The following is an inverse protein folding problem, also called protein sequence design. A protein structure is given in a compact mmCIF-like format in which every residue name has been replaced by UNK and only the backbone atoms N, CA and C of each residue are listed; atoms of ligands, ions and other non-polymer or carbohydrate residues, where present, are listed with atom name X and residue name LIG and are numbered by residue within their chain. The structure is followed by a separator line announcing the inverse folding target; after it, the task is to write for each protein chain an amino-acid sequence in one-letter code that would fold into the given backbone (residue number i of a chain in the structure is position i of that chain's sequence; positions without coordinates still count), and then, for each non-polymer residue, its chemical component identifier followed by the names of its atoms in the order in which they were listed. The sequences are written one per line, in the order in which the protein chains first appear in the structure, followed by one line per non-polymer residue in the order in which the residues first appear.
data_IF_967683955227
#
_entry.id   IF_967683955227
#
_cell.length_a   1.000
_cell.length_b   1.000
_cell.length_c   1.000
_cell.angle_alpha   90.00
_cell.angle_beta   90.00
_cell.angle_gamma   90.00
#
_symmetry.space_group_name_H-M   'P 1'
#
loop_
_entity.id
_entity.type
_entity.pdbx_description
1 polymer ?
#
# COMPACT_ATOMS: atom_id res chain seq x y z
N UNK A 1 -31.95 11.46 6.19
CA UNK A 1 -31.04 10.60 6.41
C UNK A 1 -29.69 10.78 5.73
N UNK A 2 -28.83 11.61 7.26
CA UNK A 2 -27.28 12.20 7.26
C UNK A 2 -26.57 10.65 6.74
N UNK A 3 -25.86 10.84 5.57
CA UNK A 3 -25.00 9.49 5.17
C UNK A 3 -24.11 9.51 5.83
N UNK A 4 -23.82 8.34 6.58
CA UNK A 4 -22.39 7.63 7.40
C UNK A 4 -21.11 8.12 6.59
N UNK A 5 -20.84 8.77 7.03
CA UNK A 5 -19.44 8.88 6.61
C UNK A 5 -18.46 8.01 6.23
N UNK A 6 -18.09 8.36 4.80
CA UNK A 6 -16.71 7.29 4.47
C UNK A 6 -15.70 6.71 5.32
N UNK A 7 -15.95 5.68 5.89
CA UNK A 7 -14.83 5.22 6.43
C UNK A 7 -13.70 4.96 6.33
N UNK A 8 -12.42 5.71 6.45
CA UNK A 8 -11.17 5.27 5.74
C UNK A 8 -11.08 3.85 5.58
N UNK A 9 -10.65 3.70 4.20
CA UNK A 9 -10.16 2.00 3.59
C UNK A 9 -8.81 1.70 3.77
N UNK A 10 -7.79 2.44 4.94
CA UNK A 10 -6.74 2.19 5.32
C UNK A 10 -6.14 1.05 6.06
N UNK A 11 -5.62 0.00 5.19
CA UNK A 11 -5.02 -1.50 5.27
C UNK A 11 -3.49 -1.29 5.87
N UNK A 12 -2.71 -0.35 5.04
CA UNK A 12 -1.24 -0.46 5.03
C UNK A 12 -0.41 0.52 6.44
N UNK A 13 -0.26 -0.23 7.26
CA UNK A 13 0.78 0.03 7.99
C UNK A 13 2.20 0.50 7.99
N UNK A 14 3.31 0.77 6.78
CA UNK A 14 4.34 0.53 6.70
C UNK A 14 4.86 1.48 7.68
N UNK A 15 6.39 0.92 8.01
CA UNK A 15 7.10 2.13 8.46
C UNK A 15 8.95 1.97 7.66
N UNK A 16 9.19 3.18 7.65
CA UNK A 16 11.05 2.74 6.81
C UNK A 16 11.75 1.68 6.83
N UNK A 17 11.55 0.59 7.79
CA UNK A 17 12.12 -0.51 8.08
C UNK A 17 11.07 -1.76 7.52
N UNK A 18 9.79 -1.41 7.21
CA UNK A 18 9.03 -2.74 6.83
C UNK A 18 9.72 -3.41 5.41
N UNK A 19 9.39 -4.36 5.04
CA UNK A 19 9.86 -5.14 3.56
C UNK A 19 8.13 -5.41 3.29
N UNK A 20 8.37 -4.69 2.01
CA UNK A 20 7.42 -4.57 1.02
C UNK A 20 7.27 -5.91 -0.11
N UNK A 21 8.10 -6.61 0.05
CA UNK A 21 8.35 -7.85 -0.52
C UNK A 21 8.17 -8.77 0.20
N UNK A 22 8.28 -8.83 1.52
CA UNK A 22 7.98 -9.93 2.60
C UNK A 22 5.95 -9.75 2.85
N UNK A 23 5.70 -8.44 2.80
CA UNK A 23 4.63 -7.80 2.45
C UNK A 23 3.55 -9.12 1.49
N UNK A 24 4.17 -8.66 0.51
CA UNK A 24 3.51 -8.85 -0.79
C UNK A 24 2.92 -10.35 -0.67
N UNK A 25 4.38 -11.35 -0.17
CA UNK A 25 4.52 -13.02 -0.12
C UNK A 25 3.30 -13.47 1.11
N UNK A 26 3.54 -12.71 1.89
CA UNK A 26 2.53 -12.68 3.37
C UNK A 26 0.76 -12.49 2.46
N UNK A 27 0.70 -11.72 1.07
CA UNK A 27 -0.72 -11.17 0.79
C UNK A 27 -0.98 -12.67 -0.23
N UNK A 28 0.04 -12.80 -0.71
CA UNK A 28 -0.12 -14.26 -1.97
C UNK A 28 -0.01 -15.74 -0.61
N UNK A 29 0.76 -15.57 0.63
CA UNK A 29 -0.01 -16.93 1.10
C UNK A 29 -1.26 -16.98 1.80
N UNK A 30 -1.81 -15.71 2.32
CA UNK A 30 -3.30 -15.59 2.71
C UNK A 30 -4.46 -15.82 1.42
N UNK A 31 -4.24 -14.78 0.17
CA UNK A 31 -4.68 -15.44 -0.76
C UNK A 31 -5.53 -17.04 -1.48
N UNK A 32 -4.18 -17.85 -0.88
CA UNK A 32 -4.09 -19.10 -1.28
C UNK A 32 -5.13 -19.59 -0.28
N UNK A 33 -5.71 -19.35 0.80
CA UNK A 33 -6.38 -19.75 1.77
C UNK A 33 -7.67 -19.68 1.38
N UNK A 34 -7.64 -18.84 0.31
CA UNK A 34 -9.43 -18.99 -0.48
C UNK A 34 -10.18 -18.51 1.02
N UNK A 35 -9.56 -17.12 1.57
CA UNK A 35 -11.09 -16.48 2.62
C UNK A 35 -12.02 -16.54 2.31
N UNK A 36 -13.43 -16.48 2.46
CA UNK A 36 -14.58 -16.15 2.12
C UNK A 36 -14.68 -14.98 3.33
N UNK A 37 -14.06 -14.57 4.37
CA UNK A 37 -14.27 -13.26 5.49
C UNK A 37 -13.34 -12.99 6.12
N UNK A 38 -12.63 -11.58 5.75
CA UNK A 38 -11.68 -10.92 6.17
C UNK A 38 -12.08 -10.07 7.36
N UNK A 39 -11.43 -9.87 7.98
CA UNK A 39 -12.10 -9.23 9.32
C UNK A 39 -10.72 -8.45 9.72
N UNK A 40 -10.52 -7.13 9.43
CA UNK A 40 -9.28 -6.66 9.19
C UNK A 40 -8.80 -5.42 10.72
N UNK A 41 -7.71 -5.18 11.46
CA UNK A 41 -7.75 -4.26 12.52
C UNK A 41 -8.60 -3.00 12.46
N UNK A 42 -8.24 -2.39 11.16
CA UNK A 42 -9.32 -1.19 10.64
C UNK A 42 -9.57 -1.45 9.57
N UNK A 43 -10.55 -0.33 8.97
CA UNK A 43 -10.93 -0.42 8.08
C UNK A 43 -12.46 -1.25 7.78
N UNK A 44 -13.40 -1.70 6.89
CA UNK A 44 -14.60 -2.32 6.63
C UNK A 44 -14.65 -4.00 6.53
N UNK A 45 -14.85 -4.44 6.72
CA UNK A 45 -15.08 -6.52 7.19
C UNK A 45 -15.27 -6.36 5.13
N UNK A 46 -14.50 -7.27 4.91
CA UNK A 46 -15.15 -7.60 3.23
C UNK A 46 -14.74 -9.30 3.43
N UNK A 47 -14.65 -9.56 1.98
CA UNK A 47 -14.09 -10.69 1.26
C UNK A 47 -12.37 -10.99 0.74
N UNK A 48 -12.26 -11.89 0.11
CA UNK A 48 -10.84 -11.98 -0.16
C UNK A 48 -10.24 -10.98 -1.53
N UNK A 49 -11.19 -9.94 -1.30
CA UNK A 49 -11.07 -8.74 -2.88
C UNK A 49 -10.09 -7.69 -1.75
N UNK A 50 -10.28 -8.03 -0.46
CA UNK A 50 -9.62 -6.70 0.22
C UNK A 50 -7.56 -7.55 -0.06
N UNK A 51 -7.36 -8.31 0.26
CA UNK A 51 -6.21 -9.11 0.19
C UNK A 51 -5.24 -8.44 -1.00
N UNK A 52 -6.46 -8.82 -2.39
CA UNK A 52 -6.24 -8.69 -3.79
C UNK A 52 -5.80 -6.94 -3.84
N UNK A 53 -6.53 -6.54 -3.60
CA UNK A 53 -6.49 -4.92 -3.54
C UNK A 53 -5.78 -4.32 -2.83
N UNK A 54 -5.11 -4.80 -1.61
CA UNK A 54 -3.43 -4.46 -0.70
C UNK A 54 -2.12 -5.20 -1.94
N UNK A 55 -2.04 -6.01 -2.51
CA UNK A 55 -1.24 -6.64 -3.13
C UNK A 55 -1.33 -5.80 -4.81
N UNK A 56 -2.06 -5.48 -5.04
CA UNK A 56 -2.27 -4.76 -6.11
C UNK A 56 -1.22 -3.02 -6.01
N UNK A 57 -1.60 -2.80 -4.69
CA UNK A 57 -1.55 -1.48 -4.31
C UNK A 57 -0.42 -1.58 -3.72
N UNK A 58 0.55 -2.36 -3.05
CA UNK A 58 1.61 -2.85 -2.94
C UNK A 58 2.99 -3.04 -4.35
N UNK A 59 2.46 -3.62 -5.01
CA UNK A 59 3.03 -3.97 -6.30
C UNK A 59 3.03 -2.90 -6.98
N UNK A 60 2.08 -2.40 -7.32
CA UNK A 60 2.11 -0.81 -7.97
C UNK A 60 3.26 0.36 -7.46
N UNK A 61 2.69 0.00 -6.02
CA UNK A 61 4.06 0.90 -5.17
C UNK A 61 5.35 0.45 -5.79
N UNK A 62 5.55 -0.87 -5.82
CA UNK A 62 7.10 -1.23 -6.07
C UNK A 62 7.48 -0.95 -7.04
N UNK A 63 6.86 -1.37 -7.92
CA UNK A 63 6.94 -0.89 -9.64
C UNK A 63 7.15 0.36 -9.90
N UNK A 64 6.74 1.41 -9.70
CA UNK A 64 6.68 2.88 -9.48
C UNK A 64 8.36 3.35 -8.75
N UNK A 65 8.56 2.75 -7.39
CA UNK A 65 9.83 3.00 -6.78
C UNK A 65 10.66 2.53 -7.70
N UNK A 66 11.15 1.49 -8.28
CA UNK A 66 11.63 1.09 -9.44
C UNK A 66 11.98 1.80 -10.29
N UNK A 67 11.07 2.22 -10.93
CA UNK A 67 11.16 3.11 -12.06
C UNK A 67 11.67 4.20 -11.82
N UNK A 68 11.11 5.04 -10.72
CA UNK A 68 12.32 6.54 -10.59
C UNK A 68 13.32 5.92 -10.08
N UNK A 69 13.81 4.98 -9.50
CA UNK A 69 15.20 4.90 -8.97
C UNK A 69 15.81 4.20 -9.68
N UNK A 70 15.57 3.84 -11.31
CA UNK A 70 16.46 3.67 -12.03
C UNK A 70 16.65 5.01 -13.19
N UNK A 71 15.76 6.22 -12.58
CA UNK A 71 15.73 7.63 -13.06
C UNK A 71 16.98 8.44 -12.48
N UNK A 72 17.51 7.33 -11.75
CA UNK A 72 18.01 8.69 -10.48
C UNK A 72 18.17 9.41 -9.90
N UNK A 73 16.71 9.02 -9.18
CA UNK A 73 16.13 10.07 -8.48
C UNK A 73 16.55 9.33 -6.77
N UNK A 74 16.51 10.43 -5.71
CA UNK A 74 16.81 10.52 -4.53
C UNK A 74 15.88 9.47 -3.79
N UNK A 75 15.69 8.61 -2.53
CA UNK A 75 14.85 8.20 -1.88
C UNK A 75 13.60 9.00 -1.59
N UNK A 76 14.19 10.18 -1.21
CA UNK A 76 12.83 11.53 -0.73
C UNK A 76 12.07 11.89 -2.11
N UNK A 77 13.04 12.27 -2.65
CA UNK A 77 12.12 12.43 -4.07
C UNK A 77 11.29 11.32 -4.65
N UNK A 78 11.59 9.78 -4.43
CA UNK A 78 10.65 9.10 -4.96
C UNK A 78 9.35 9.00 -4.22
N UNK A 79 9.79 9.08 -2.57
CA UNK A 79 8.45 9.26 -1.92
C UNK A 79 7.95 10.23 -1.76
N UNK A 80 8.00 11.25 -2.40
CA UNK A 80 7.38 12.73 -2.27
C UNK A 80 6.70 12.04 -3.20
N UNK A 81 7.05 11.93 -4.75
CA UNK A 81 6.22 11.82 -6.38
C UNK A 81 5.36 10.31 -5.74
N UNK A 82 5.57 9.14 -5.56
CA UNK A 82 4.77 8.40 -5.28
C UNK A 82 3.21 8.48 -3.95
N UNK A 83 3.97 9.73 -3.08
CA UNK A 83 3.24 10.12 -2.93
C UNK A 83 1.71 10.90 -2.92
N UNK A 84 2.43 11.88 -3.73
CA UNK A 84 1.44 12.52 -5.06
C UNK A 84 0.57 11.50 -5.77
N UNK A 85 1.13 11.20 -6.38
CA UNK A 85 0.60 10.11 -7.59
C UNK A 85 -0.45 9.16 -7.19
N UNK A 86 -0.01 8.66 -5.30
CA UNK A 86 -1.00 7.63 -5.13
C UNK A 86 -1.82 8.17 -4.18
N UNK A 87 -2.21 9.41 -3.49
CA UNK A 87 -2.86 10.30 -2.70
C UNK A 87 -3.89 10.89 -4.10
N UNK A 88 -3.45 11.27 -5.79
CA UNK A 88 -4.84 11.89 -6.26
C UNK A 88 -5.50 10.64 -7.33
N UNK A 89 -4.88 9.32 -7.05
CA UNK A 89 -5.50 7.95 -7.10
C UNK A 89 -6.63 7.50 -6.20
N UNK A 90 -6.21 7.41 -5.39
CA UNK A 90 -6.89 7.46 -3.98
C UNK A 90 -7.35 8.68 -3.25
N UNK A 91 -8.41 9.56 -3.12
CA UNK A 91 -8.66 10.23 -2.36
C UNK A 91 -9.41 10.24 -1.12
N UNK A 92 -9.82 8.95 -0.94
CA UNK A 92 -10.91 8.56 0.34
C UNK A 92 -9.57 7.76 1.01
N UNK A 93 -8.20 7.66 0.87
CA UNK A 93 -7.24 7.12 1.56
C UNK A 93 -6.98 8.19 2.96
N UNK A 94 -7.63 8.06 3.87
CA UNK A 94 -7.64 9.99 4.66
C UNK A 94 -6.07 9.09 5.50
N UNK A 95 -5.34 8.28 5.86
CA UNK A 95 -4.05 8.08 6.57
C UNK A 95 -2.84 8.11 5.22
N UNK A 96 -2.08 8.87 4.58
CA UNK A 96 -1.05 9.09 3.71
C UNK A 96 -0.04 8.97 4.42
N UNK A 97 0.50 8.18 5.75
CA UNK A 97 1.32 8.58 6.47
C UNK A 97 2.15 7.37 6.33
N UNK A 98 1.88 6.09 5.47
CA UNK A 98 2.30 5.25 5.59
C UNK A 98 3.09 5.01 4.23
N UNK A 99 2.91 6.00 2.90
CA UNK A 99 2.83 6.04 1.85
C UNK A 99 4.31 5.94 1.25
N UNK A 100 5.24 7.34 1.93
CA UNK A 100 6.57 7.76 1.95
C UNK A 100 7.06 7.12 2.55
N UNK A 101 6.47 6.11 4.07
CA UNK A 101 7.68 5.24 4.12
C UNK A 101 7.51 3.74 3.56
N UNK A 102 6.80 3.42 3.10
CA UNK A 102 6.45 2.13 1.99
C UNK A 102 7.36 2.17 1.08
N UNK A 103 7.54 3.81 -0.19
CA UNK A 103 8.03 4.23 -0.50
C UNK A 103 9.95 4.02 -0.68
N UNK A 104 9.78 4.18 0.95
CA UNK A 104 11.10 4.34 1.14
C UNK A 104 11.80 2.65 1.52
N UNK A 105 10.84 2.06 2.19
CA UNK A 105 11.22 0.59 2.24
C UNK A 105 11.33 -0.07 1.05
N UNK A 106 10.88 0.26 0.25
CA UNK A 106 10.39 -0.36 -1.63
C UNK A 106 12.00 0.58 -2.13
N UNK A 107 12.30 1.66 -1.86
CA UNK A 107 13.63 1.95 -2.60
C UNK A 107 14.99 1.40 -2.13
N UNK A 108 14.69 1.11 -0.72
CA UNK A 108 16.10 0.55 -0.30
C UNK A 108 16.33 -1.45 -0.28
N UNK A 109 15.02 -1.36 -0.64
CA UNK A 109 15.24 -2.95 -0.94
C UNK A 109 15.45 -3.40 -2.49
N UNK A 110 14.93 -2.45 -3.17
CA UNK A 110 15.46 -2.42 -4.73
C UNK A 110 16.89 -2.06 -4.85
N UNK A 111 17.54 -3.45 -5.79
CA UNK A 111 18.46 -2.97 -6.61
C UNK A 111 19.20 -2.69 -7.47
#
# INVERSE_FOLDING_TARGET
MPGRPRRARTFLAAGPTSSISTWIATLDELDALRPTLVVPSHGAIGDASLIAKDREYLMTLQTRVRELKAQGKSADEVAQTVTTEIQAKLPDWTAPMGIGAAARAVYAESR
#
